data_IF_523162395778
#
_entry.id   IF_523162395778
#
_cell.length_a   1.000
_cell.length_b   1.000
_cell.length_c   1.000
_cell.angle_alpha   90.00
_cell.angle_beta   90.00
_cell.angle_gamma   90.00
#
_symmetry.space_group_name_H-M   'P 1'
#
loop_
_entity.id
_entity.type
_entity.pdbx_description
1 polymer ?
#
# COMPACT_ATOMS: atom_id res chain seq x y z
N UNK A 1 -60.31 -17.40 23.66
CA UNK A 1 -60.90 -15.92 23.39
C UNK A 1 -61.27 -15.46 21.97
N UNK A 2 -62.87 -15.71 21.61
CA UNK A 2 -63.37 -15.64 20.28
C UNK A 2 -63.04 -14.13 19.98
N UNK A 3 -63.10 -13.95 18.49
CA UNK A 3 -63.14 -12.90 17.70
C UNK A 3 -64.66 -12.41 16.84
N UNK A 4 -64.85 -10.87 17.01
CA UNK A 4 -66.07 -10.16 16.88
C UNK A 4 -65.99 -10.26 14.91
N UNK A 5 -67.45 -11.52 15.30
CA UNK A 5 -68.12 -11.69 13.40
C UNK A 5 -68.71 -9.99 12.86
N UNK A 6 -68.31 -9.49 11.75
CA UNK A 6 -68.65 -8.17 10.95
C UNK A 6 -69.28 -8.53 10.31
N UNK A 7 -70.67 -7.95 10.96
CA UNK A 7 -72.14 -8.13 10.58
C UNK A 7 -71.93 -6.84 8.96
N UNK A 8 -71.80 -7.21 7.60
CA UNK A 8 -71.70 -6.87 6.75
C UNK A 8 -73.50 -6.21 6.32
N UNK A 9 -73.79 -4.76 6.38
CA UNK A 9 -74.60 -4.10 6.15
C UNK A 9 -74.90 -4.37 4.75
N UNK A 10 -75.62 -4.71 4.34
CA UNK A 10 -75.84 -4.96 2.52
C UNK A 10 -76.83 -3.30 2.40
N UNK A 11 -76.20 -2.17 1.42
CA UNK A 11 -76.65 -1.03 0.46
C UNK A 11 -77.16 -1.19 -0.16
N UNK A 12 -78.48 -1.01 -0.62
CA UNK A 12 -79.29 -1.25 -1.63
C UNK A 12 -79.22 -0.41 -2.56
N UNK A 13 -78.28 -1.31 -3.66
CA UNK A 13 -77.98 -0.50 -4.86
C UNK A 13 -78.84 0.44 -6.10
N UNK A 14 -79.02 1.52 -5.72
CA UNK A 14 -80.33 2.09 -6.60
C UNK A 14 -79.31 2.28 -7.95
N UNK A 15 -80.22 1.96 -9.03
CA UNK A 15 -79.47 1.83 -10.53
C UNK A 15 -79.78 3.10 -10.80
N UNK A 16 -78.93 3.85 -11.25
CA UNK A 16 -79.10 4.82 -12.21
C UNK A 16 -80.01 4.95 -13.35
N UNK A 17 -80.56 5.85 -13.93
CA UNK A 17 -81.35 5.34 -15.09
C UNK A 17 -80.20 5.56 -16.34
N UNK A 18 -80.79 5.17 -17.12
CA UNK A 18 -79.89 4.88 -18.64
C UNK A 18 -79.53 6.15 -18.90
N UNK A 19 -79.75 7.77 -19.17
CA UNK A 19 -78.94 8.71 -19.37
C UNK A 19 -78.64 9.39 -18.56
N UNK A 20 -78.04 8.79 -17.19
CA UNK A 20 -77.31 8.94 -16.05
C UNK A 20 -75.75 8.52 -16.16
N UNK A 21 -76.24 6.99 -16.99
CA UNK A 21 -74.81 6.16 -17.19
C UNK A 21 -74.24 6.75 -18.50
N UNK A 22 -74.98 7.17 -19.52
CA UNK A 22 -74.62 7.62 -20.63
C UNK A 22 -73.84 9.06 -20.23
N UNK A 23 -74.16 9.53 -19.67
CA UNK A 23 -73.84 11.03 -18.88
C UNK A 23 -72.49 10.75 -18.51
N UNK A 24 -72.35 9.71 -17.18
CA UNK A 24 -71.74 9.09 -16.34
C UNK A 24 -69.73 8.74 -17.49
N UNK A 25 -70.41 7.87 -17.96
CA UNK A 25 -69.57 7.37 -19.59
C UNK A 25 -68.51 8.33 -20.28
N UNK A 26 -69.54 9.09 -20.78
CA UNK A 26 -69.22 10.63 -21.37
C UNK A 26 -68.09 11.40 -21.03
N UNK A 27 -68.48 11.60 -19.70
CA UNK A 27 -67.39 12.38 -18.15
C UNK A 27 -65.93 11.74 -18.07
N UNK A 28 -65.88 10.31 -17.61
CA UNK A 28 -65.22 9.60 -17.82
C UNK A 28 -63.92 9.44 -19.28
N UNK A 29 -64.47 9.28 -20.46
CA UNK A 29 -63.94 9.52 -21.24
C UNK A 29 -63.34 10.61 -21.69
N UNK A 30 -64.17 11.85 -21.62
CA UNK A 30 -63.51 13.36 -21.96
C UNK A 30 -62.44 13.38 -20.65
N UNK A 31 -62.88 13.08 -19.28
CA UNK A 31 -61.44 12.96 -18.31
C UNK A 31 -59.92 12.22 -18.72
N UNK A 32 -59.98 11.20 -19.69
CA UNK A 32 -59.21 10.71 -19.75
C UNK A 32 -58.48 10.72 -20.82
N UNK A 33 -59.54 11.58 -21.75
CA UNK A 33 -58.31 12.47 -22.94
C UNK A 33 -57.83 13.07 -23.00
N UNK A 34 -58.56 14.39 -21.50
CA UNK A 34 -57.73 15.28 -21.07
C UNK A 34 -56.78 15.42 -19.81
N UNK A 35 -56.58 13.61 -20.02
CA UNK A 35 -55.52 13.55 -18.60
C UNK A 35 -53.70 13.97 -19.42
N UNK A 36 -53.29 15.15 -18.73
CA UNK A 36 -51.77 14.85 -19.06
C UNK A 36 -51.21 13.75 -19.59
N UNK A 37 -50.21 13.85 -20.91
CA UNK A 37 -49.47 12.92 -21.16
C UNK A 37 -48.19 12.66 -20.06
N UNK A 38 -48.49 11.68 -19.56
CA UNK A 38 -47.25 11.82 -18.22
C UNK A 38 -45.91 11.53 -19.19
N UNK A 39 -45.21 12.45 -19.40
CA UNK A 39 -43.81 11.81 -20.22
C UNK A 39 -43.18 10.93 -19.38
N UNK A 40 -42.26 9.92 -19.68
CA UNK A 40 -41.44 9.00 -18.02
C UNK A 40 -40.74 9.54 -18.60
N UNK A 41 -40.12 9.77 -16.96
CA UNK A 41 -38.91 10.75 -16.76
C UNK A 41 -37.58 10.25 -17.29
N UNK A 42 -37.48 11.51 -17.95
CA UNK A 42 -36.13 11.20 -18.90
C UNK A 42 -34.88 10.36 -18.45
N UNK A 43 -34.55 9.20 -18.85
CA UNK A 43 -33.45 8.64 -18.26
C UNK A 43 -32.04 9.95 -17.46
N UNK A 44 -31.94 9.41 -16.08
CA UNK A 44 -30.88 10.50 -15.43
C UNK A 44 -29.46 10.35 -16.38
N UNK A 45 -29.00 11.29 -17.46
CA UNK A 45 -27.73 11.24 -18.14
C UNK A 45 -26.55 10.59 -16.73
N UNK A 46 -26.74 10.38 -15.90
CA UNK A 46 -26.34 10.15 -14.58
C UNK A 46 -25.64 8.94 -14.40
N UNK A 47 -26.66 8.30 -14.99
CA UNK A 47 -26.66 6.57 -15.15
C UNK A 47 -25.90 6.40 -16.37
N UNK A 48 -25.79 7.03 -17.05
CA UNK A 48 -24.03 6.54 -18.56
C UNK A 48 -23.03 7.33 -18.04
N UNK A 49 -22.68 8.40 -17.25
CA UNK A 49 -21.17 8.97 -17.04
C UNK A 49 -20.57 7.92 -15.36
N UNK A 50 -21.21 7.48 -14.49
CA UNK A 50 -20.85 6.60 -13.62
C UNK A 50 -20.13 5.80 -14.00
N UNK A 51 -20.40 4.42 -14.96
CA UNK A 51 -19.43 3.72 -15.34
C UNK A 51 -18.39 3.96 -16.16
N UNK A 52 -18.32 4.82 -16.94
CA UNK A 52 -17.41 5.63 -17.40
C UNK A 52 -15.75 5.78 -16.81
N UNK A 53 -16.62 6.43 -16.04
CA UNK A 53 -15.32 7.38 -14.98
C UNK A 53 -14.93 6.48 -14.16
N UNK A 54 -15.61 5.02 -14.05
CA UNK A 54 -15.03 3.80 -13.09
C UNK A 54 -13.91 3.33 -14.32
N UNK A 55 -14.84 3.36 -15.22
CA UNK A 55 -13.78 2.67 -16.34
C UNK A 55 -12.82 3.26 -16.74
N UNK A 56 -12.60 4.64 -16.38
CA UNK A 56 -11.20 5.65 -17.23
C UNK A 56 -10.07 5.74 -15.30
N UNK A 57 -11.02 5.74 -14.60
CA UNK A 57 -10.39 5.25 -13.54
C UNK A 57 -9.81 4.06 -13.50
N UNK A 58 -10.14 2.80 -13.42
CA UNK A 58 -9.58 1.57 -13.48
C UNK A 58 -8.51 1.43 -14.48
N UNK A 59 -8.56 2.15 -15.76
CA UNK A 59 -7.16 1.94 -16.46
C UNK A 59 -6.25 2.97 -16.47
N UNK A 60 -6.44 4.22 -15.40
CA UNK A 60 -5.05 4.62 -15.23
C UNK A 60 -4.56 4.00 -14.27
N UNK A 61 -5.23 3.08 -13.18
CA UNK A 61 -4.90 2.49 -12.20
C UNK A 61 -3.72 1.33 -12.59
N UNK A 62 -4.51 0.63 -13.92
CA UNK A 62 -3.59 -0.11 -14.71
C UNK A 62 -2.33 0.35 -15.37
N UNK A 63 -2.52 1.73 -16.14
CA UNK A 63 -1.36 2.30 -16.16
C UNK A 63 -0.55 2.49 -15.48
N UNK A 64 -0.51 2.99 -14.45
CA UNK A 64 0.03 3.37 -13.75
C UNK A 64 1.36 1.83 -12.93
N UNK A 65 -0.04 1.11 -12.58
CA UNK A 65 0.64 -0.29 -12.05
C UNK A 65 1.78 -1.30 -13.37
N UNK A 66 1.17 -0.99 -15.08
CA UNK A 66 1.96 -1.77 -15.97
C UNK A 66 3.51 -0.98 -15.80
N UNK A 67 3.00 0.54 -15.73
CA UNK A 67 4.60 1.13 -15.64
C UNK A 67 5.49 1.22 -14.59
N UNK A 68 4.72 0.97 -12.97
CA UNK A 68 5.83 0.26 -12.37
C UNK A 68 6.33 -1.08 -12.47
N UNK A 69 5.40 -2.07 -13.28
CA UNK A 69 6.16 -3.31 -13.91
C UNK A 69 7.39 -3.03 -14.53
N UNK A 70 6.90 -2.00 -15.23
CA UNK A 70 8.08 -1.73 -16.40
C UNK A 70 9.15 -1.21 -15.73
N UNK A 71 9.40 -0.50 -15.21
CA UNK A 71 10.12 0.30 -14.35
C UNK A 71 10.84 -0.94 -13.26
N UNK A 72 10.20 -2.11 -12.94
CA UNK A 72 10.80 -3.43 -12.35
C UNK A 72 11.95 -3.81 -12.94
N UNK A 73 11.14 -4.02 -14.40
CA UNK A 73 12.31 -4.99 -15.34
C UNK A 73 13.42 -4.30 -15.65
N UNK A 74 13.13 -2.75 -16.05
CA UNK A 74 14.48 -1.45 -16.26
C UNK A 74 15.22 -2.26 -15.25
N UNK A 75 14.91 -1.85 -13.79
CA UNK A 75 15.81 -2.35 -12.55
C UNK A 75 16.85 -2.87 -12.72
N UNK A 76 16.36 -4.48 -13.68
CA UNK A 76 16.92 -5.16 -13.73
C UNK A 76 18.91 -5.47 -13.90
N UNK A 77 19.06 -4.07 -14.91
CA UNK A 77 20.21 -3.90 -15.18
C UNK A 77 19.92 -2.47 -14.82
N UNK A 78 19.85 -1.39 -14.78
CA UNK A 78 19.69 -0.22 -14.50
C UNK A 78 19.23 0.38 -12.94
N UNK A 79 20.30 0.87 -12.32
CA UNK A 79 20.38 1.73 -11.17
C UNK A 79 19.33 2.71 -10.73
N UNK A 80 18.62 2.73 -9.64
CA UNK A 80 17.73 3.87 -9.89
C UNK A 80 18.40 5.45 -9.31
N UNK A 81 17.76 6.23 -10.17
CA UNK A 81 18.42 7.08 -10.04
C UNK A 81 18.02 8.30 -8.78
N UNK A 82 16.85 7.76 -8.37
CA UNK A 82 15.68 8.55 -7.30
C UNK A 82 14.57 7.47 -7.10
N UNK A 83 14.07 7.45 -5.95
CA UNK A 83 12.83 6.72 -5.61
C UNK A 83 11.66 7.68 -5.10
N UNK A 84 10.48 7.34 -4.95
CA UNK A 84 9.23 7.92 -4.53
C UNK A 84 9.32 8.52 -2.88
N UNK A 85 10.14 7.57 -2.41
CA UNK A 85 10.82 8.08 -0.88
C UNK A 85 11.61 9.51 -1.11
N UNK A 86 12.73 9.32 -1.79
CA UNK A 86 13.37 10.93 -2.18
C UNK A 86 12.73 11.52 -2.42
N UNK A 87 12.05 11.39 -3.10
CA UNK A 87 10.62 12.81 -4.03
C UNK A 87 10.00 13.17 -2.86
N UNK A 88 9.66 12.87 -2.56
CA UNK A 88 8.63 12.93 -0.82
C UNK A 88 9.31 13.58 -0.07
N UNK A 89 10.49 13.20 0.47
CA UNK A 89 11.20 13.98 1.47
C UNK A 89 11.89 15.48 0.59
N UNK A 90 12.53 15.35 -0.44
CA UNK A 90 12.12 16.70 -1.29
C UNK A 90 11.02 17.60 -1.26
N UNK A 91 9.73 17.07 -1.47
CA UNK A 91 8.75 17.85 -1.53
C UNK A 91 8.67 18.03 -0.14
N UNK A 92 8.51 17.51 0.19
CA UNK A 92 8.22 17.89 2.01
C UNK A 92 8.93 19.24 2.99
N UNK A 93 10.53 19.22 2.00
CA UNK A 93 11.30 19.95 2.80
C UNK A 93 11.11 21.23 2.27
N UNK A 94 10.96 21.34 0.64
CA UNK A 94 10.87 22.35 -0.23
C UNK A 94 8.57 23.30 0.45
N UNK A 95 8.12 22.26 1.00
CA UNK A 95 6.83 22.50 1.59
C UNK A 95 7.14 23.50 2.51
N UNK A 96 7.92 23.11 3.45
CA UNK A 96 8.34 23.40 4.96
C UNK A 96 9.66 24.68 4.86
N UNK A 97 9.72 24.44 4.00
CA UNK A 97 11.11 25.72 3.88
C UNK A 97 12.07 25.06 4.88
N UNK A 98 12.53 23.68 5.18
CA UNK A 98 13.56 23.43 5.49
C UNK A 98 14.58 23.18 4.82
N UNK A 99 15.56 22.97 4.97
CA UNK A 99 16.79 22.83 4.13
C UNK A 99 17.21 21.52 4.18
N UNK A 100 17.51 21.19 3.28
CA UNK A 100 17.78 19.56 2.85
C UNK A 100 18.96 19.31 1.96
N UNK A 101 19.59 18.61 2.44
CA UNK A 101 20.90 17.75 1.82
C UNK A 101 20.63 16.40 1.34
N UNK A 102 20.61 16.02 0.00
CA UNK A 102 20.40 14.48 0.18
C UNK A 102 21.94 13.85 -0.20
N UNK A 103 22.37 12.86 0.42
CA UNK A 103 23.56 11.73 0.12
C UNK A 103 23.10 10.62 0.16
N UNK A 104 23.03 10.34 -1.67
CA UNK A 104 22.64 9.30 -2.23
C UNK A 104 23.84 8.49 -3.11
N UNK A 105 23.96 7.10 -3.27
CA UNK A 105 25.68 7.02 -4.36
C UNK A 105 24.98 5.27 -3.89
N UNK A 106 24.47 4.76 -5.51
CA UNK A 106 24.84 3.76 -5.90
C UNK A 106 25.64 2.92 -5.46
N UNK A 107 26.53 1.54 -5.04
CA UNK A 107 27.35 0.46 -5.18
C UNK A 107 27.24 -0.52 -5.63
N UNK A 108 27.27 -1.44 -6.67
CA UNK A 108 27.18 -2.71 -6.39
C UNK A 108 27.25 -3.60 -5.11
N UNK A 109 26.53 -4.39 -5.22
CA UNK A 109 26.67 -5.75 -3.78
C UNK A 109 27.95 -6.28 -3.36
N UNK A 110 28.60 -6.10 -4.54
CA UNK A 110 30.10 -6.92 -4.12
C UNK A 110 30.66 -5.66 -3.51
N UNK A 111 30.50 -4.24 -3.35
CA UNK A 111 31.38 -3.49 -2.77
C UNK A 111 30.51 -3.11 -1.54
N UNK A 112 29.58 -3.71 -0.99
CA UNK A 112 29.01 -3.30 0.78
C UNK A 112 29.60 -4.94 1.16
N UNK A 113 29.94 -4.38 2.57
CA UNK A 113 30.43 -5.47 3.62
C UNK A 113 29.69 -6.67 3.36
N UNK A 114 29.60 -8.12 3.56
CA UNK A 114 29.22 -9.01 3.65
C UNK A 114 28.13 -8.83 5.26
N UNK A 115 28.88 -8.63 6.24
CA UNK A 115 28.94 -8.32 7.56
C UNK A 115 27.25 -7.01 7.84
N UNK A 116 27.17 -6.15 6.65
CA UNK A 116 26.19 -5.71 6.49
C UNK A 116 25.12 -5.83 5.77
N UNK A 117 24.73 -6.89 4.86
CA UNK A 117 23.97 -7.32 4.26
C UNK A 117 23.64 -8.41 5.23
N UNK A 118 24.51 -8.83 6.14
CA UNK A 118 23.90 -10.00 6.65
C UNK A 118 23.33 -9.47 8.10
N UNK A 119 23.65 -8.51 8.53
CA UNK A 119 22.88 -7.59 9.71
C UNK A 119 21.70 -7.04 9.42
N UNK A 120 21.23 -6.51 8.38
CA UNK A 120 20.64 -5.85 7.44
C UNK A 120 19.63 -7.13 7.49
N UNK A 121 19.39 -8.06 6.68
CA UNK A 121 18.79 -9.04 6.68
C UNK A 121 18.16 -9.81 8.17
N UNK A 122 18.84 -9.80 8.90
CA UNK A 122 19.15 -10.39 10.11
C UNK A 122 18.11 -9.27 11.22
N UNK A 123 18.15 -8.70 10.78
CA UNK A 123 17.38 -7.07 11.43
C UNK A 123 15.67 -7.34 10.48
N UNK A 124 16.06 -7.33 9.63
CA UNK A 124 14.44 -6.71 8.67
C UNK A 124 13.62 -7.96 8.22
N UNK A 125 14.61 -8.76 8.13
CA UNK A 125 13.82 -9.92 7.18
C UNK A 125 14.52 -11.32 7.44
N UNK A 126 14.57 -12.31 8.63
CA UNK A 126 15.62 -12.71 9.02
C UNK A 126 15.72 -14.71 8.16
N UNK A 127 14.50 -14.18 7.29
CA UNK A 127 14.18 -15.09 6.58
C UNK A 127 14.19 -14.90 4.84
N UNK A 128 14.71 -14.02 4.65
CA UNK A 128 15.19 -13.21 3.29
C UNK A 128 15.00 -14.54 2.33
N UNK A 129 15.99 -15.46 2.19
CA UNK A 129 15.67 -16.70 0.84
C UNK A 129 15.11 -17.67 0.93
N UNK A 130 14.26 -17.48 2.33
CA UNK A 130 13.42 -18.66 2.13
C UNK A 130 11.80 -18.61 1.63
N UNK A 131 11.38 -17.46 0.92
CA UNK A 131 10.16 -16.59 1.15
C UNK A 131 10.28 -16.40 -0.60
N UNK A 132 9.27 -16.20 -1.05
CA UNK A 132 9.12 -15.40 -2.61
C UNK A 132 8.07 -13.77 -1.75
N UNK A 133 8.81 -13.15 -1.70
CA UNK A 133 8.50 -11.74 -1.67
C UNK A 133 7.78 -11.67 -0.10
N UNK A 134 6.33 -12.41 0.43
CA UNK A 134 5.49 -12.67 1.70
C UNK A 134 6.79 -13.68 2.59
N UNK A 135 6.66 -13.69 3.57
CA UNK A 135 7.13 -14.06 4.90
C UNK A 135 5.99 -14.64 5.48
N UNK A 136 4.69 -15.87 5.12
CA UNK A 136 3.96 -16.14 5.22
C UNK A 136 3.79 -16.85 7.15
N UNK A 137 5.16 -16.93 7.93
CA UNK A 137 5.51 -17.41 9.05
C UNK A 137 5.42 -16.21 10.30
N UNK A 138 6.04 -15.29 9.04
CA UNK A 138 6.39 -14.03 10.04
C UNK A 138 5.14 -13.12 10.59
N UNK A 139 4.37 -13.35 9.36
CA UNK A 139 2.98 -12.71 8.97
C UNK A 139 1.69 -13.43 10.07
N UNK A 140 1.79 -14.94 9.89
CA UNK A 140 0.96 -15.74 11.31
C UNK A 140 1.24 -15.75 12.27
N UNK A 141 2.80 -15.22 13.04
CA UNK A 141 3.28 -15.01 14.52
C UNK A 141 2.76 -13.46 15.01
N UNK A 142 2.79 -12.54 13.70
CA UNK A 142 3.03 -11.53 13.99
C UNK A 142 1.05 -10.96 14.53
N UNK A 143 0.37 -11.57 14.32
CA UNK A 143 -1.04 -11.80 13.60
C UNK A 143 -1.64 -12.34 15.36
N UNK A 144 -1.04 -13.38 15.53
CA UNK A 144 -0.62 -14.17 16.79
C UNK A 144 -0.50 -13.31 17.77
N UNK A 145 0.92 -12.26 17.85
CA UNK A 145 1.18 -11.72 18.78
C UNK A 145 0.23 -10.51 19.09
N UNK A 146 -0.56 -10.04 18.49
CA UNK A 146 -1.03 -9.00 18.13
C UNK A 146 -3.08 -9.52 18.55
N UNK A 147 -3.01 -10.54 18.59
CA UNK A 147 -4.51 -11.48 19.68
C UNK A 147 -3.74 -11.37 21.23
N UNK A 148 -2.97 -11.71 21.41
CA UNK A 148 -2.40 -11.86 22.83
C UNK A 148 -2.01 -10.14 23.38
N UNK A 149 -2.30 -9.04 22.67
CA UNK A 149 -1.89 -7.86 23.41
C UNK A 149 -0.80 -7.69 23.57
N UNK A 150 0.42 -8.44 23.24
CA UNK A 150 1.71 -8.27 22.96
C UNK A 150 2.27 -7.03 21.79
N UNK A 151 3.28 -6.71 21.86
CA UNK A 151 3.50 -5.43 21.09
C UNK A 151 3.94 -5.88 19.77
N UNK A 152 3.54 -5.36 19.05
CA UNK A 152 3.15 -6.49 17.28
C UNK A 152 4.66 -5.80 16.70
N UNK A 153 5.07 -6.63 16.13
CA UNK A 153 6.74 -6.35 15.50
C UNK A 153 6.43 -6.25 14.16
N UNK A 154 7.08 -5.89 13.38
CA UNK A 154 6.57 -5.59 11.84
C UNK A 154 7.06 -7.01 11.39
N UNK A 155 5.96 -7.32 10.19
CA UNK A 155 6.10 -8.51 9.70
C UNK A 155 6.16 -8.25 7.80
N UNK A 156 6.99 -7.15 7.80
CA UNK A 156 7.33 -6.62 6.37
C UNK A 156 8.89 -7.00 5.87
N UNK A 157 8.85 -7.85 4.85
CA UNK A 157 9.86 -8.08 4.16
C UNK A 157 10.48 -7.12 3.01
N UNK A 158 11.78 -7.38 3.51
CA UNK A 158 12.80 -6.52 2.17
C UNK A 158 11.99 -6.26 1.04
N UNK A 159 11.87 -7.30 0.28
CA UNK A 159 10.86 -6.85 -1.37
C UNK A 159 9.62 -6.38 -0.91
N UNK A 160 9.18 -6.43 -0.19
CA UNK A 160 7.57 -5.48 0.33
C UNK A 160 8.37 -3.98 0.35
N UNK A 161 9.18 -3.95 1.57
CA UNK A 161 9.99 -2.59 1.58
C UNK A 161 10.55 -1.65 0.32
N UNK A 162 11.30 -2.55 -0.32
CA UNK A 162 11.67 -1.86 -1.45
C UNK A 162 10.52 -1.62 -2.83
N UNK A 163 9.51 -2.13 -2.91
CA UNK A 163 8.81 -1.90 -3.87
C UNK A 163 7.72 -0.59 -2.94
N UNK A 164 8.08 -0.17 -1.63
CA UNK A 164 7.34 0.71 -1.13
C UNK A 164 8.35 1.84 -0.72
N UNK A 165 9.24 1.34 -1.16
CA UNK A 165 10.22 2.80 -1.20
C UNK A 165 10.51 3.34 -2.77
N UNK A 166 10.63 2.18 -3.64
CA UNK A 166 10.59 2.83 -5.23
C UNK A 166 9.27 3.13 -5.93
N UNK A 167 8.27 3.11 -5.23
CA UNK A 167 6.75 3.24 -5.58
C UNK A 167 6.06 4.21 -5.28
N UNK A 168 5.90 4.10 -3.83
CA UNK A 168 4.55 4.61 -2.92
C UNK A 168 5.17 5.57 -1.57
N UNK A 169 6.02 5.58 -1.27
CA UNK A 169 6.72 6.45 -0.46
C UNK A 169 6.22 6.08 1.04
N UNK A 170 6.08 7.02 1.91
CA UNK A 170 6.08 6.66 3.48
C UNK A 170 4.31 6.82 3.86
N UNK A 171 3.84 7.35 2.90
CA UNK A 171 2.28 7.30 3.97
C UNK A 171 1.72 5.90 4.11
N UNK A 172 0.70 6.40 5.11
CA UNK A 172 0.46 4.56 5.17
C UNK A 172 -1.47 4.62 5.51
N UNK A 173 -1.50 3.82 4.32
CA UNK A 173 -2.85 3.74 3.36
C UNK A 173 -3.20 1.93 3.40
N UNK A 174 -4.50 1.67 3.24
CA UNK A 174 -4.57 0.44 3.02
C UNK A 174 -4.50 -0.16 1.81
N UNK A 175 -4.89 0.71 0.97
CA UNK A 175 -5.22 1.03 -0.67
C UNK A 175 -4.03 0.58 -1.21
N UNK A 176 -2.70 1.73 -0.76
CA UNK A 176 -1.67 2.25 -1.21
C UNK A 176 -1.06 0.03 -0.58
N UNK A 177 -0.90 -0.33 0.73
CA UNK A 177 -0.53 -1.92 1.12
C UNK A 177 -0.97 -2.94 0.12
N UNK A 178 -2.37 -2.83 -0.33
CA UNK A 178 -2.50 -3.45 -1.43
C UNK A 178 -1.94 -3.69 -2.62
N UNK A 179 -1.64 -2.26 -3.30
CA UNK A 179 -1.22 -1.81 -4.31
C UNK A 179 0.01 -2.05 -4.14
N UNK A 180 0.67 -2.30 -3.48
CA UNK A 180 2.28 -2.92 -2.89
C UNK A 180 2.53 -4.18 -3.21
N UNK A 181 1.23 -4.96 -2.57
CA UNK A 181 1.39 -6.52 -2.48
C UNK A 181 1.25 -7.13 -4.02
N UNK A 182 0.74 -6.30 -4.57
CA UNK A 182 0.70 -6.67 -6.04
C UNK A 182 1.59 -7.02 -7.05
N UNK A 183 2.60 -5.68 -6.47
CA UNK A 183 4.10 -5.45 -7.16
C UNK A 183 4.92 -6.11 -6.69
N UNK A 184 4.99 -7.02 -5.63
CA UNK A 184 5.97 -7.33 -4.61
C UNK A 184 6.15 -9.04 -5.30
N UNK A 185 5.41 -9.86 -6.45
CA UNK A 185 5.59 -11.30 -6.91
C UNK A 185 6.90 -10.57 -8.06
N UNK A 186 6.21 -9.70 -8.54
CA UNK A 186 6.73 -9.44 -9.97
C UNK A 186 8.35 -8.64 -9.62
N UNK A 187 8.53 -7.75 -8.63
CA UNK A 187 9.73 -7.16 -8.11
C UNK A 187 11.09 -9.15 -7.88
N UNK A 188 9.88 -10.19 -7.25
CA UNK A 188 11.03 -11.10 -7.01
C UNK A 188 11.26 -11.96 -8.14
N UNK A 189 9.98 -12.12 -9.05
CA UNK A 189 10.12 -12.85 -10.49
C UNK A 189 11.26 -12.01 -11.32
N UNK A 190 11.42 -10.47 -11.40
CA UNK A 190 11.99 -10.18 -12.15
C UNK A 190 13.46 -9.90 -11.69
N UNK A 191 13.33 -9.15 -10.82
CA UNK A 191 14.71 -8.91 -9.77
C UNK A 191 15.72 -9.86 -9.38
N UNK A 192 15.19 -10.71 -8.56
CA UNK A 192 15.35 -12.01 -8.38
C UNK A 192 16.15 -11.67 -6.40
N UNK A 193 16.24 -12.25 -5.01
CA UNK A 193 17.01 -12.31 -4.06
C UNK A 193 17.69 -11.27 -4.19
N UNK A 194 19.28 -11.28 -4.72
CA UNK A 194 20.79 -10.68 -5.03
C UNK A 194 20.29 -9.09 -5.56
N UNK A 195 19.32 -8.85 -6.34
CA UNK A 195 19.65 -7.91 -7.26
C UNK A 195 18.52 -6.74 -6.28
N UNK A 196 17.01 -7.41 -5.99
CA UNK A 196 16.09 -6.98 -4.64
C UNK A 196 17.30 -6.38 -3.40
N UNK A 197 18.13 -7.11 -3.12
CA UNK A 197 19.02 -6.91 -1.23
C UNK A 197 19.89 -5.36 -2.06
N UNK A 198 20.66 -5.48 -3.32
CA UNK A 198 21.13 -4.80 -3.53
C UNK A 198 20.43 -3.21 -4.09
N UNK A 199 19.44 -3.56 -4.63
CA UNK A 199 18.93 -1.91 -4.56
C UNK A 199 18.26 -1.60 -3.43
N UNK A 200 17.95 -2.71 -2.71
CA UNK A 200 17.08 -1.94 -1.01
C UNK A 200 18.25 -1.54 -0.43
N UNK A 201 19.18 -2.03 0.01
CA UNK A 201 20.56 -1.37 0.19
C UNK A 201 20.96 -0.26 0.29
N UNK A 202 21.15 0.43 -1.07
CA UNK A 202 21.37 1.46 -1.50
C UNK A 202 20.20 2.44 -1.39
N UNK A 203 19.13 1.97 -1.60
CA UNK A 203 17.91 3.32 -1.57
C UNK A 203 17.03 3.42 -0.22
N UNK A 204 17.23 2.21 0.62
CA UNK A 204 16.56 2.90 1.82
C UNK A 204 17.07 3.82 2.65
N UNK A 205 15.90 4.97 3.48
CA UNK A 205 16.47 5.61 4.24
C UNK A 205 17.47 5.30 5.33
N UNK A 206 18.45 6.01 5.72
CA UNK A 206 19.30 5.52 6.53
C UNK A 206 19.03 6.64 8.07
N UNK A 207 18.84 7.47 7.51
CA UNK A 207 18.94 8.79 8.31
C UNK A 207 18.29 10.17 7.70
N UNK A 208 18.09 11.45 8.06
CA UNK A 208 17.61 12.66 7.45
C UNK A 208 18.60 12.83 6.27
N UNK A 209 18.31 12.63 5.03
CA UNK A 209 18.40 12.90 3.81
C UNK A 209 19.92 11.78 3.54
N UNK A 210 19.98 10.97 4.15
CA UNK A 210 20.77 9.73 3.74
C UNK A 210 20.12 8.07 3.67
N UNK A 211 21.01 8.18 2.25
CA UNK A 211 20.28 6.68 1.52
C UNK A 211 21.45 6.01 0.90
N UNK A 212 20.65 4.92 1.13
CA UNK A 212 22.22 3.88 0.82
C UNK A 212 23.52 3.74 1.76
N UNK A 213 23.42 2.87 1.77
CA UNK A 213 24.78 1.75 2.56
C UNK A 213 26.25 2.56 2.66
N UNK A 214 26.26 2.98 1.35
CA UNK A 214 28.03 3.57 1.05
C UNK A 214 27.78 5.28 1.55
N UNK A 215 26.71 5.66 1.71
CA UNK A 215 26.54 7.33 1.70
C UNK A 215 25.73 7.32 3.90
N UNK A 216 25.57 6.05 4.27
CA UNK A 216 25.35 5.77 5.50
C UNK A 216 26.71 5.74 6.52
N UNK A 217 27.52 4.53 5.77
CA UNK A 217 28.89 4.05 6.19
C UNK A 217 29.72 5.43 6.51
N UNK A 218 29.48 6.35 5.47
CA UNK A 218 30.50 7.24 5.19
C UNK A 218 30.21 8.67 6.18
N UNK A 219 28.22 8.86 6.51
CA UNK A 219 27.90 9.37 7.51
C UNK A 219 27.98 9.42 8.44
N UNK A 220 28.14 7.60 9.44
CA UNK A 220 28.12 7.55 10.53
C UNK A 220 29.40 7.09 11.16
N UNK A 221 29.94 6.29 10.50
CA UNK A 221 31.08 5.39 10.68
C UNK A 221 32.72 5.99 10.10
N UNK A 222 32.46 6.97 8.82
CA UNK A 222 33.75 7.78 8.19
C UNK A 222 34.44 7.04 7.33
N UNK A 223 33.48 5.77 7.15
CA UNK A 223 34.51 4.56 6.30
C UNK A 223 33.27 4.73 5.14
N UNK A 224 33.94 3.72 4.13
CA UNK A 224 33.21 3.14 3.06
C UNK A 224 32.75 1.72 3.37
N UNK A 225 31.45 1.65 2.78
CA UNK A 225 30.52 0.47 3.16
C UNK A 225 31.27 -1.22 3.31
N UNK A 226 32.28 -1.11 2.14
CA UNK A 226 33.17 -2.08 1.80
C UNK A 226 33.91 -2.61 3.40
N UNK A 227 34.10 -1.49 3.86
CA UNK A 227 35.11 -1.93 5.32
C UNK A 227 34.44 -1.81 6.19
N UNK A 228 32.80 -1.92 6.65
CA UNK A 228 31.90 -1.81 7.89
C UNK A 228 32.25 -3.24 8.41
N UNK A 229 33.06 -3.17 10.00
CA UNK A 229 33.23 -4.33 10.27
C UNK A 229 31.60 -4.74 11.32
N UNK A 230 31.29 -5.85 11.42
CA UNK A 230 30.33 -6.38 12.43
C UNK A 230 29.34 -5.77 12.98
N UNK A 231 30.17 -5.36 13.99
CA UNK A 231 29.52 -4.76 15.03
C UNK A 231 29.05 -3.27 14.65
N UNK A 232 29.23 -2.21 13.80
CA UNK A 232 29.21 -1.43 13.05
C UNK A 232 27.87 -1.88 12.47
N UNK A 233 28.16 -2.71 11.48
CA UNK A 233 26.71 -3.50 10.73
C UNK A 233 25.94 -3.47 11.45
N UNK A 234 25.89 -3.90 12.42
CA UNK A 234 24.32 -4.21 13.38
C UNK A 234 24.33 -2.90 14.09
N UNK A 235 24.85 -2.10 14.51
CA UNK A 235 24.52 -0.80 14.62
C UNK A 235 23.94 -0.10 13.66
N UNK A 236 24.52 -0.10 12.61
CA UNK A 236 23.31 0.70 11.26
C UNK A 236 22.23 -0.05 10.86
N UNK A 237 22.37 -1.53 11.09
CA UNK A 237 20.96 -2.14 10.77
C UNK A 237 19.96 -2.01 11.70
N UNK A 238 20.33 -1.97 12.80
CA UNK A 238 19.40 -1.39 14.52
C UNK A 238 18.75 0.24 14.27
N UNK A 239 19.24 1.27 13.26
CA UNK A 239 18.00 2.47 12.67
C UNK A 239 17.27 1.85 12.05
N UNK A 240 17.62 0.97 10.95
CA UNK A 240 16.74 0.92 10.03
C UNK A 240 14.49 1.23 10.01
N UNK A 241 14.29 0.58 11.18
CA UNK A 241 12.95 0.71 11.67
C UNK A 241 12.66 2.06 11.73
N UNK A 242 13.20 2.96 12.48
CA UNK A 242 12.93 4.62 12.58
C UNK A 242 14.32 5.39 12.22
N UNK A 243 14.53 5.40 10.99
CA UNK A 243 16.09 6.40 10.74
C UNK A 243 15.72 7.75 10.97
N UNK A 244 14.72 8.08 10.81
CA UNK A 244 14.31 10.11 11.21
C UNK A 244 15.00 9.87 12.97
N UNK A 245 14.47 8.62 13.50
CA UNK A 245 14.53 8.99 15.04
C UNK A 245 16.06 8.13 15.73
N UNK A 246 16.50 7.14 15.00
CA UNK A 246 17.35 6.41 15.74
C UNK A 246 18.73 6.83 15.45
N UNK A 247 19.83 6.64 16.24
CA UNK A 247 20.90 7.17 15.56
C UNK A 247 22.10 5.59 16.26
N UNK A 248 22.89 5.24 15.58
CA UNK A 248 23.95 4.17 15.70
C UNK A 248 24.58 3.79 17.02
N UNK A 249 25.13 5.13 17.40
CA UNK A 249 25.37 5.09 18.93
C UNK A 249 24.31 4.87 19.95
N UNK A 250 23.02 4.93 20.02
CA UNK A 250 22.59 4.66 20.90
C UNK A 250 21.55 3.10 20.84
N UNK A 251 21.81 2.86 19.76
CA UNK A 251 21.65 1.49 19.36
C UNK A 251 21.69 -0.18 20.29
N UNK A 252 23.09 -0.35 21.25
CA UNK A 252 23.83 -0.84 21.38
C UNK A 252 23.22 -2.60 22.10
N UNK A 253 21.69 -2.10 22.93
CA UNK A 253 21.17 -3.41 23.08
C UNK A 253 20.47 -4.22 22.43
N UNK A 254 19.79 -3.26 20.79
CA UNK A 254 19.19 -3.84 19.38
C UNK A 254 20.12 -4.05 18.81
N UNK A 255 21.49 -3.53 18.57
CA UNK A 255 22.64 -4.49 17.92
C UNK A 255 22.65 -5.47 18.42
N UNK A 256 22.74 -5.88 19.51
CA UNK A 256 23.29 -7.14 20.58
C UNK A 256 22.24 -8.42 20.13
N UNK A 257 20.96 -7.60 19.73
CA UNK A 257 20.06 -8.74 19.28
C UNK A 257 20.77 -9.33 17.96
N UNK A 258 20.76 -8.30 17.03
CA UNK A 258 21.24 -8.51 15.64
C UNK A 258 22.23 -9.30 15.43
N UNK A 259 23.37 -9.07 16.45
CA UNK A 259 24.76 -10.03 16.25
C UNK A 259 24.13 -11.60 16.36
N UNK A 260 23.42 -11.92 17.46
CA UNK A 260 22.58 -13.04 18.07
C UNK A 260 21.85 -13.51 16.88
N UNK A 261 21.19 -12.98 15.95
CA UNK A 261 20.37 -13.68 14.91
C UNK A 261 21.06 -13.81 13.86
N UNK A 262 21.96 -12.80 13.57
CA UNK A 262 23.39 -13.16 12.61
C UNK A 262 24.08 -14.72 13.26
N UNK A 263 24.92 -15.09 14.06
CA UNK A 263 24.81 -16.23 14.66
C UNK A 263 24.19 -17.29 14.50
N UNK A 264 23.03 -16.92 15.13
CA UNK A 264 21.86 -18.46 14.89
C UNK A 264 21.73 -18.91 13.37
N UNK A 265 21.38 -17.92 12.49
CA UNK A 265 21.99 -17.72 11.06
C UNK A 265 23.20 -18.60 10.37
N UNK A 266 24.03 -18.33 11.36
CA UNK A 266 25.53 -19.18 10.53
C UNK A 266 25.91 -17.93 10.32
N UNK A 267 25.75 -16.58 10.85
CA UNK A 267 26.83 -15.90 10.13
C UNK A 267 27.62 -15.00 11.04
#
# INVERSE_FOLDING_TARGET
MPQPTRVYRARKIVHPGTEERARLSFSYVTEALNAPIQTPPRPSSFRFVMPRIVIGVFLVLISLWLIAALMLIGLRWIDPPTTAVHMQRHLQAWIHSTPYRERYKFIPLSQISPDLQHAVIAAEDARFYQHHGFDWHEIQMAAQEDLEGARTRGASTITQQLVKNLFFGTGRSFLRKGAEATLVPVAEFVLGKRRILEIYLDVVEWGPGVYGAESACRYYDGTPARNVGREQAARLAAILPAPLRRRPERMDSYSAIILRRMVQMGW
#
